data_IF_580632437253
#
_entry.id   IF_580632437253
#
_cell.length_a   1.000
_cell.length_b   1.000
_cell.length_c   1.000
_cell.angle_alpha   90.00
_cell.angle_beta   90.00
_cell.angle_gamma   90.00
#
_symmetry.space_group_name_H-M   'P 1'
#
loop_
_entity.id
_entity.type
_entity.pdbx_description
1 polymer ?
#
# COMPACT_ATOMS: atom_id res chain seq x y z
N UNK A 1 10.75 9.90 -4.18
CA UNK A 1 10.09 9.23 -3.05
C UNK A 1 11.44 8.30 -2.09
N UNK A 2 12.30 8.12 -3.07
CA UNK A 2 13.76 7.29 -2.10
C UNK A 2 14.17 8.36 -1.40
N UNK A 3 14.26 9.43 -1.66
CA UNK A 3 15.82 10.32 -1.08
C UNK A 3 14.98 11.66 -1.11
N UNK A 4 13.87 11.50 -0.86
CA UNK A 4 13.09 12.62 -0.55
C UNK A 4 13.08 13.15 1.16
N UNK A 5 12.73 14.44 1.68
CA UNK A 5 12.04 14.41 3.12
C UNK A 5 11.07 14.01 3.44
N UNK A 6 10.51 13.66 4.89
CA UNK A 6 9.21 13.44 4.92
C UNK A 6 8.43 14.35 4.39
N UNK A 7 8.32 15.19 4.33
CA UNK A 7 7.54 16.23 4.56
C UNK A 7 7.10 16.16 2.72
N UNK A 8 8.08 16.20 1.77
CA UNK A 8 7.64 15.89 0.63
C UNK A 8 7.11 14.58 0.08
N UNK A 9 7.23 13.56 1.35
CA UNK A 9 6.87 12.04 0.95
C UNK A 9 5.19 11.82 1.45
N UNK A 10 5.08 12.67 1.86
CA UNK A 10 3.75 13.42 2.61
C UNK A 10 2.77 14.13 1.44
N UNK A 11 3.06 15.24 0.73
CA UNK A 11 2.77 15.54 -0.06
C UNK A 11 2.74 14.41 -1.10
N UNK A 12 3.56 14.14 -1.58
CA UNK A 12 3.54 12.54 -2.93
C UNK A 12 2.28 11.33 -2.17
N UNK A 13 2.21 11.13 -1.27
CA UNK A 13 1.63 10.35 -1.10
C UNK A 13 -0.03 10.94 -1.02
N UNK A 14 -0.58 12.11 -0.49
CA UNK A 14 -1.69 13.08 -1.16
C UNK A 14 -2.18 13.46 -2.63
N UNK A 15 -1.04 13.38 -3.44
CA UNK A 15 -1.10 13.69 -4.79
C UNK A 15 -1.25 12.23 -5.89
N UNK A 16 -1.39 11.53 -5.29
CA UNK A 16 -0.89 9.83 -5.33
C UNK A 16 -2.59 9.26 -4.98
N UNK A 17 -2.86 9.53 -3.59
CA UNK A 17 -4.33 9.45 -3.19
C UNK A 17 -5.27 10.01 -4.05
N UNK A 18 -4.95 11.37 -4.25
CA UNK A 18 -5.97 12.73 -5.39
C UNK A 18 -6.42 12.10 -6.67
N UNK A 19 -5.04 11.72 -7.38
CA UNK A 19 -4.86 10.89 -8.43
C UNK A 19 -5.82 9.33 -8.72
N UNK A 20 -5.47 8.57 -7.59
CA UNK A 20 -6.26 7.62 -7.50
C UNK A 20 -7.73 7.65 -7.06
N UNK A 21 -8.25 8.78 -7.17
CA UNK A 21 -9.57 9.12 -6.93
C UNK A 21 -10.24 9.51 -8.33
N UNK A 22 -8.96 10.72 -8.97
CA UNK A 22 -10.01 10.47 -10.71
C UNK A 22 -9.68 9.46 -11.27
N UNK A 23 -10.73 9.58 -12.38
CA UNK A 23 -11.15 8.43 -13.15
C UNK A 23 -10.13 8.34 -14.37
N UNK A 24 -8.71 7.95 -13.74
CA UNK A 24 -7.60 7.47 -14.87
C UNK A 24 -7.79 6.38 -15.27
N UNK A 25 -7.16 5.89 -16.42
CA UNK A 25 -6.90 4.25 -16.86
C UNK A 25 -6.99 3.40 -15.45
N UNK A 26 -7.19 1.98 -15.37
CA UNK A 26 -6.89 0.94 -13.95
C UNK A 26 -5.49 1.01 -14.17
N UNK A 27 -4.56 0.59 -15.39
CA UNK A 27 -3.33 0.78 -15.44
C UNK A 27 -2.45 1.68 -14.36
N UNK A 28 -3.05 3.06 -14.90
CA UNK A 28 -2.38 3.81 -13.91
C UNK A 28 -2.71 3.73 -12.22
N UNK A 29 -3.89 3.32 -12.16
CA UNK A 29 -4.25 3.17 -10.82
C UNK A 29 -3.49 1.93 -10.25
N UNK A 30 -2.92 0.71 -10.75
CA UNK A 30 -2.52 -0.33 -9.92
C UNK A 30 -0.82 0.32 -9.44
N UNK A 31 0.14 1.54 -10.64
CA UNK A 31 1.22 1.85 -10.24
C UNK A 31 1.06 2.79 -9.29
N UNK A 32 -0.10 3.68 -9.13
CA UNK A 32 -0.74 4.67 -7.46
C UNK A 32 -0.32 3.39 -6.38
N UNK A 33 -1.12 2.16 -6.42
CA UNK A 33 -1.57 1.88 -5.32
C UNK A 33 -0.09 1.33 -4.81
N UNK A 34 0.83 0.91 -5.52
CA UNK A 34 2.02 0.34 -5.40
C UNK A 34 2.99 1.11 -4.81
N UNK A 35 3.46 2.64 -5.75
CA UNK A 35 3.66 3.77 -5.14
C UNK A 35 3.49 4.13 -3.73
N UNK A 36 2.13 4.19 -3.56
CA UNK A 36 1.72 4.25 -1.99
C UNK A 36 2.18 3.74 -0.75
N UNK A 37 1.98 1.89 -0.81
CA UNK A 37 2.41 0.87 -0.45
C UNK A 37 4.22 1.83 0.19
N UNK A 38 5.20 1.79 -1.04
CA UNK A 38 6.26 2.45 -0.77
C UNK A 38 6.42 3.41 0.14
N UNK A 39 5.44 4.18 -0.13
CA UNK A 39 5.70 5.72 0.54
C UNK A 39 5.26 5.56 1.80
N UNK A 40 4.21 4.72 2.24
CA UNK A 40 3.82 4.29 3.46
C UNK A 40 4.71 3.82 4.46
N UNK A 41 5.23 2.63 3.94
CA UNK A 41 6.80 1.82 4.39
C UNK A 41 7.89 2.59 4.68
N UNK A 42 7.90 3.68 3.74
CA UNK A 42 8.89 4.47 4.11
C UNK A 42 8.86 5.84 5.39
N UNK A 43 7.59 5.85 5.65
CA UNK A 43 7.06 7.09 6.79
C UNK A 43 6.89 5.83 8.18
N UNK A 44 7.03 4.07 7.41
CA UNK A 44 7.01 3.32 8.75
C UNK A 44 5.92 3.46 9.35
N UNK A 45 4.62 3.64 8.70
CA UNK A 45 3.01 3.38 8.50
C UNK A 45 3.42 2.32 8.04
N UNK A 46 3.25 1.07 8.96
CA UNK A 46 3.25 -0.53 7.85
C UNK A 46 1.81 -1.23 7.90
N UNK A 47 1.21 -0.79 8.60
CA UNK A 47 -0.38 -1.34 8.33
C UNK A 47 -1.06 -0.53 7.06
N UNK A 48 -0.75 0.81 6.79
CA UNK A 48 -1.36 1.42 5.38
C UNK A 48 -0.58 0.82 4.35
N UNK A 49 0.90 0.57 4.25
CA UNK A 49 1.37 -0.23 3.53
C UNK A 49 0.79 -1.32 2.90
N UNK A 50 0.83 -2.15 3.65
CA UNK A 50 0.68 -3.61 3.55
C UNK A 50 -1.30 -4.07 3.04
N UNK A 51 -1.90 -2.93 3.54
CA UNK A 51 -3.26 -2.50 2.72
C UNK A 51 -3.42 -2.50 1.43
N UNK A 52 -2.41 -1.48 1.30
CA UNK A 52 -2.25 -0.84 -0.12
C UNK A 52 -1.67 -2.11 -0.66
N UNK A 53 -0.78 -3.32 -0.60
CA UNK A 53 -0.38 -4.10 -1.13
C UNK A 53 -1.17 -5.41 -1.16
N UNK A 54 -2.00 -5.72 -0.23
CA UNK A 54 -3.14 -6.85 -0.28
C UNK A 54 -4.21 -6.53 -1.18
N UNK A 55 -4.34 -5.08 -1.59
CA UNK A 55 -5.47 -4.03 -2.63
C UNK A 55 -4.89 -4.98 -3.64
N UNK A 56 -3.63 -4.51 -4.44
CA UNK A 56 -3.11 -4.87 -5.50
C UNK A 56 -2.61 -6.55 -5.69
N UNK A 57 -2.37 -7.32 -4.27
CA UNK A 57 -2.48 -8.57 -4.24
C UNK A 57 -3.93 -9.64 -4.65
N UNK A 58 -4.97 -8.54 -4.31
CA UNK A 58 -6.49 -9.11 -4.53
C UNK A 58 -6.69 -8.62 -5.76
N UNK A 59 -6.08 -7.65 -6.88
CA UNK A 59 -6.22 -7.55 -8.03
C UNK A 59 -5.52 -8.61 -8.85
N UNK A 60 -4.64 -8.96 -8.64
CA UNK A 60 -2.91 -9.64 -9.19
C UNK A 60 -2.40 -10.30 -8.11
N UNK A 61 -2.93 -11.36 -8.06
CA UNK A 61 -2.76 -12.55 -6.95
C UNK A 61 -0.60 -13.04 -7.25
N UNK A 62 -0.83 -12.78 -8.51
CA UNK A 62 0.91 -13.69 -8.95
C UNK A 62 2.07 -12.55 -9.32
N UNK A 63 1.44 -11.22 -8.63
CA UNK A 63 2.43 -10.13 -9.18
C UNK A 63 3.30 -10.08 -8.12
N UNK A 64 4.64 -10.76 -8.76
CA UNK A 64 6.01 -10.89 -7.79
C UNK A 64 6.24 -9.35 -7.05
N UNK A 65 6.27 -8.43 -8.08
CA UNK A 65 6.76 -7.38 -7.07
C UNK A 65 5.80 -6.86 -5.91
N UNK A 66 4.74 -7.14 -6.19
CA UNK A 66 3.61 -7.22 -5.15
C UNK A 66 3.94 -7.85 -3.68
N UNK A 67 4.66 -8.75 -3.95
CA UNK A 67 4.65 -10.48 -2.88
C UNK A 67 5.92 -9.83 -2.22
N UNK A 68 7.41 -9.30 -3.28
CA UNK A 68 8.52 -9.09 -2.57
C UNK A 68 8.32 -7.94 -1.83
N UNK A 69 7.62 -6.46 -2.10
CA UNK A 69 7.46 -5.59 -1.19
C UNK A 69 6.49 -5.99 -0.13
N UNK A 70 5.20 -6.84 0.24
CA UNK A 70 4.27 -7.36 1.10
C UNK A 70 5.50 -8.24 2.30
N UNK A 71 6.44 -8.78 1.94
CA UNK A 71 7.67 -9.48 2.60
C UNK A 71 8.87 -8.60 3.22
N UNK A 72 8.62 -7.90 2.37
CA UNK A 72 9.95 -6.41 2.71
C UNK A 72 9.43 -5.76 3.98
N UNK A 73 8.49 -5.39 3.77
CA UNK A 73 7.50 -4.70 4.60
C UNK A 73 7.35 -5.41 5.96
N UNK A 74 7.06 -6.56 6.09
CA UNK A 74 6.73 -7.32 7.28
C UNK A 74 8.53 -7.57 7.52
N UNK A 75 9.44 -7.78 6.67
CA UNK A 75 10.39 -8.01 7.40
C UNK A 75 11.21 -6.51 8.54
N UNK A 76 10.79 -5.35 7.50
CA UNK A 76 10.98 -4.37 8.46
C UNK A 76 10.60 -3.71 9.93
N UNK A 77 8.88 -4.23 9.79
CA UNK A 77 7.96 -4.02 10.95
C UNK A 77 8.63 -5.09 11.89
N UNK A 78 9.27 -6.43 11.89
CA UNK A 78 9.77 -7.29 12.85
C UNK A 78 11.05 -6.45 13.13
N UNK A 79 12.29 -5.87 12.06
CA UNK A 79 13.30 -5.44 12.78
C UNK A 79 12.75 -3.96 13.54
N UNK A 80 11.96 -3.34 13.36
CA UNK A 80 11.15 -2.26 14.07
C UNK A 80 10.36 -2.63 15.64
N UNK A 81 10.27 -4.00 15.79
CA UNK A 81 9.84 -4.55 16.75
C UNK A 81 8.36 -4.59 16.62
N UNK A 82 7.54 -4.04 15.68
CA UNK A 82 6.43 -3.57 15.42
C UNK A 82 5.86 -5.36 15.19
N UNK A 83 5.30 -6.19 15.77
CA UNK A 83 5.14 -7.30 15.69
C UNK A 83 3.28 -7.14 15.95
N UNK A 84 2.57 -7.16 14.95
CA UNK A 84 1.18 -7.03 15.03
C UNK A 84 0.66 -8.59 15.04
N UNK A 85 -0.16 -8.83 15.87
CA UNK A 85 -1.00 -9.97 15.74
C UNK A 85 -1.86 -10.43 14.58
N UNK A 86 -1.99 -9.32 13.69
CA UNK A 86 -2.63 -9.37 12.29
C UNK A 86 -1.66 -9.71 11.34
N UNK A 87 -0.34 -9.92 11.60
CA UNK A 87 0.61 -10.66 10.60
C UNK A 87 1.06 -11.99 10.81
N UNK A 88 0.97 -12.68 12.17
CA UNK A 88 1.07 -13.89 12.07
C UNK A 88 -0.20 -14.68 11.39
N UNK A 89 -1.32 -14.34 11.40
CA UNK A 89 -2.08 -15.10 11.07
C UNK A 89 -2.98 -15.34 9.25
N UNK A 90 -1.96 -14.35 8.60
CA UNK A 90 -2.75 -14.84 6.90
C UNK A 90 -3.67 -13.42 7.01
N UNK A 91 -3.58 -12.50 7.21
CA UNK A 91 -5.00 -11.37 6.65
C UNK A 91 -4.54 -10.20 7.61
N UNK A 92 -4.60 -8.83 6.87
CA UNK A 92 -5.31 -7.53 7.39
C UNK A 92 -6.41 -7.44 7.67
N UNK A 93 -6.86 -7.88 8.42
CA UNK A 93 -8.51 -7.68 8.67
C UNK A 93 -9.12 -6.66 8.91
N UNK A 94 -8.29 -5.32 9.15
CA UNK A 94 -8.87 -4.17 9.49
C UNK A 94 -7.60 -2.65 9.22
N UNK A 95 -8.09 -1.96 8.75
CA UNK A 95 -7.79 -0.34 8.11
C UNK A 95 -7.05 -0.49 6.74
N UNK A 96 -8.44 -0.20 6.17
CA UNK A 96 -8.53 0.33 4.87
C UNK A 96 -9.69 0.70 4.29
N UNK A 97 -9.99 1.68 4.85
CA UNK A 97 -11.73 1.88 4.76
C UNK A 97 -11.25 2.71 3.21
N UNK A 98 -10.68 3.63 3.09
CA UNK A 98 -10.41 4.50 2.17
C UNK A 98 -9.78 3.36 0.81
N UNK A 99 -9.16 3.08 0.66
CA UNK A 99 -8.45 2.40 -0.33
C UNK A 99 -9.41 1.19 -1.17
N UNK A 100 -9.78 0.84 -0.37
CA UNK A 100 -10.45 -1.23 -0.71
C UNK A 100 -11.95 -0.20 -1.35
N UNK A 101 -12.58 0.78 -0.91
CA UNK A 101 -14.25 1.29 -1.58
C UNK A 101 -12.92 1.96 -3.09
N UNK A 102 -12.26 2.48 -3.12
CA UNK A 102 -11.87 2.94 -4.45
C UNK A 102 -11.98 1.87 -5.23
N UNK A 103 -10.49 1.21 -4.83
CA UNK A 103 -10.50 -0.22 -5.81
C UNK A 103 -11.75 -1.42 -6.19
N UNK A 104 -12.46 -1.56 -4.87
CA UNK A 104 -14.12 -2.07 -5.19
C UNK A 104 -15.29 -1.65 -6.22
N UNK A 105 -15.10 -0.20 -6.32
CA UNK A 105 -16.45 0.61 -6.61
C UNK A 105 -15.93 0.48 -8.34
N UNK A 106 -14.50 0.69 -8.82
CA UNK A 106 -13.64 0.15 -10.03
C UNK A 106 -13.79 -1.02 -10.36
N UNK A 107 -14.08 -2.37 -10.19
CA UNK A 107 -14.45 -3.76 -10.77
C UNK A 107 -16.62 -3.50 -10.58
N UNK A 108 -16.99 -2.57 -10.67
CA UNK A 108 -18.14 -2.96 -11.54
C UNK A 108 -18.22 -2.33 -12.84
#
# INVERSE_FOLDING_TARGET
LIKSNNRNVRKGIKLLEDLLRKEVEDISKRDYVYYLAIAHTRLKEYDRALAYVDILLSAESNNRQALDLKDLIQHRMKKDGIIGMAILGGGIAVIGGLAIAAFAASKR
#
